data_IF_906144608806
#
_entry.id   IF_906144608806
#
_cell.length_a   1.000
_cell.length_b   1.000
_cell.length_c   1.000
_cell.angle_alpha   90.00
_cell.angle_beta   90.00
_cell.angle_gamma   90.00
#
_symmetry.space_group_name_H-M   'P 1'
#
loop_
_entity.id
_entity.type
_entity.pdbx_description
1 polymer ?
#
# COMPACT_ATOMS: atom_id res chain seq x y z
N UNK A 1 -8.57 10.19 17.34
CA UNK A 1 -7.87 10.34 16.14
C UNK A 1 -9.14 10.79 14.57
N UNK A 2 -9.10 12.13 14.43
CA UNK A 2 -10.03 12.13 13.28
C UNK A 2 -9.41 12.55 11.94
N UNK A 3 -8.52 11.73 11.51
CA UNK A 3 -7.47 11.40 10.38
C UNK A 3 -8.68 11.63 8.74
N UNK A 4 -8.88 12.56 8.31
CA UNK A 4 -9.79 12.67 7.03
C UNK A 4 -8.66 12.33 5.73
N UNK A 5 -8.42 11.44 5.27
CA UNK A 5 -7.85 11.40 3.94
C UNK A 5 -8.19 12.07 2.66
N UNK A 6 -7.81 13.36 2.41
CA UNK A 6 -7.86 13.91 0.79
C UNK A 6 -7.23 14.18 0.12
N UNK A 7 -7.50 13.16 -0.85
CA UNK A 7 -7.10 13.46 -2.15
C UNK A 7 -7.43 14.75 -2.86
N UNK A 8 -6.51 15.58 -2.94
CA UNK A 8 -6.60 17.01 -3.41
C UNK A 8 -5.47 17.19 -4.25
N UNK A 9 -5.48 16.46 -5.47
CA UNK A 9 -3.77 15.94 -6.48
C UNK A 9 -4.02 17.19 -7.51
N UNK A 10 -3.02 18.16 -7.20
CA UNK A 10 -3.38 19.13 -8.22
C UNK A 10 -2.42 18.59 -9.66
N UNK A 11 -2.16 18.79 -10.52
CA UNK A 11 -2.38 18.31 -11.93
C UNK A 11 -0.53 18.28 -12.24
N UNK A 12 -0.04 18.43 -11.19
CA UNK A 12 1.37 18.91 -11.33
C UNK A 12 1.75 17.40 -10.55
N UNK A 13 1.70 17.34 -9.60
CA UNK A 13 1.96 16.24 -8.43
C UNK A 13 1.36 14.86 -9.19
N UNK A 14 -0.07 14.84 -9.70
CA UNK A 14 -0.31 13.91 -10.49
C UNK A 14 0.82 13.02 -11.60
N UNK A 15 1.37 13.84 -12.27
CA UNK A 15 2.43 13.45 -13.15
C UNK A 15 3.66 13.17 -12.68
N UNK A 16 4.04 13.53 -11.40
CA UNK A 16 5.24 13.03 -10.61
C UNK A 16 4.94 11.71 -10.37
N UNK A 17 3.68 11.43 -9.29
CA UNK A 17 3.20 10.06 -8.57
C UNK A 17 3.14 9.42 -10.05
N UNK A 18 2.87 8.92 -10.77
CA UNK A 18 2.93 7.96 -11.99
C UNK A 18 4.01 8.22 -13.09
N UNK A 19 5.13 8.72 -12.95
CA UNK A 19 6.22 8.59 -13.23
C UNK A 19 7.40 7.14 -12.89
N UNK A 20 7.72 7.07 -13.76
CA UNK A 20 9.10 6.08 -14.17
C UNK A 20 10.36 6.69 -13.31
N UNK A 21 11.05 5.88 -12.21
CA UNK A 21 12.66 6.44 -12.41
C UNK A 21 13.35 5.23 -13.63
N UNK A 22 14.24 5.26 -13.75
CA UNK A 22 15.49 4.46 -14.66
C UNK A 22 16.81 4.33 -13.72
N UNK A 23 17.20 3.31 -13.98
CA UNK A 23 18.31 3.23 -13.46
C UNK A 23 19.18 2.29 -14.12
N UNK A 24 20.58 2.59 -14.77
CA UNK A 24 21.31 1.21 -14.84
C UNK A 24 22.08 0.75 -13.92
N UNK A 25 21.35 -1.01 -14.10
CA UNK A 25 21.68 -1.69 -13.44
C UNK A 25 22.75 -2.84 -13.25
N UNK A 26 23.32 -2.71 -15.10
CA UNK A 26 24.47 -3.39 -15.08
C UNK A 26 24.59 -2.81 -16.95
N UNK A 27 25.98 -2.86 -16.89
CA UNK A 27 26.50 -2.51 -18.82
C UNK A 27 27.85 -3.46 -19.17
N UNK A 28 27.59 -4.25 -19.98
CA UNK A 28 28.82 -4.73 -21.09
C UNK A 28 29.29 -3.89 -22.56
N UNK A 29 30.16 -4.37 -23.02
CA UNK A 29 30.31 -3.91 -24.28
C UNK A 29 29.30 -3.54 -24.91
N UNK A 30 28.18 -5.20 -24.98
CA UNK A 30 27.12 -4.65 -26.28
C UNK A 30 25.81 -4.44 -25.76
N UNK A 31 25.77 -4.60 -24.46
CA UNK A 31 24.39 -4.82 -23.47
C UNK A 31 24.18 -3.36 -22.03
N UNK A 32 23.45 -2.74 -22.34
CA UNK A 32 23.01 -2.37 -20.73
C UNK A 32 21.76 -2.39 -20.00
N UNK A 33 21.11 -2.79 -19.25
CA UNK A 33 20.43 -3.41 -18.43
C UNK A 33 19.74 -2.35 -17.69
N UNK A 34 18.56 -1.44 -17.77
CA UNK A 34 17.91 -0.44 -17.36
C UNK A 34 17.10 -1.26 -16.52
N UNK A 35 16.35 -1.22 -15.05
CA UNK A 35 15.83 -0.85 -14.07
C UNK A 35 15.25 -0.05 -14.17
N UNK A 36 13.63 -0.39 -14.66
CA UNK A 36 12.64 0.81 -14.27
C UNK A 36 11.89 0.70 -13.25
N UNK A 37 11.70 2.13 -12.02
CA UNK A 37 10.95 1.81 -10.97
C UNK A 37 9.91 2.90 -10.78
N UNK A 38 8.64 2.19 -10.47
CA UNK A 38 7.91 3.45 -10.15
C UNK A 38 8.19 4.39 -8.98
N UNK A 39 7.97 5.82 -9.11
CA UNK A 39 8.34 6.48 -8.52
C UNK A 39 7.62 6.69 -6.65
N UNK A 40 6.80 6.34 -6.74
CA UNK A 40 5.92 5.94 -5.17
C UNK A 40 6.66 4.63 -4.82
N UNK A 41 6.88 3.44 -5.57
CA UNK A 41 7.92 2.60 -5.19
C UNK A 41 9.25 3.09 -4.16
N UNK A 42 10.04 3.71 -4.83
CA UNK A 42 11.37 4.04 -4.44
C UNK A 42 11.12 4.96 -3.27
N UNK A 43 9.89 5.62 -3.20
CA UNK A 43 9.58 7.03 -2.49
C UNK A 43 9.31 6.14 -0.80
N UNK A 44 8.67 4.70 -0.94
CA UNK A 44 8.32 4.54 0.34
C UNK A 44 8.54 2.89 0.32
N UNK A 45 9.76 2.20 -0.08
CA UNK A 45 10.12 1.01 0.06
C UNK A 45 10.88 1.14 1.36
N UNK A 46 11.65 2.24 1.48
CA UNK A 46 12.45 1.99 3.04
C UNK A 46 11.87 2.07 4.30
N UNK A 47 10.74 2.79 4.10
CA UNK A 47 9.45 2.95 5.12
C UNK A 47 8.98 1.94 5.52
N UNK A 48 8.75 1.17 4.62
CA UNK A 48 7.83 0.19 4.41
C UNK A 48 8.34 -1.38 5.14
N UNK A 49 9.87 -1.43 4.73
CA UNK A 49 10.99 -2.41 5.38
C UNK A 49 11.07 -2.32 6.43
N UNK A 50 11.29 -0.56 7.31
CA UNK A 50 11.35 -0.23 8.88
C UNK A 50 10.18 -0.99 9.12
N UNK A 51 8.74 -0.34 9.08
CA UNK A 51 7.68 -0.76 9.25
C UNK A 51 7.37 -2.32 9.73
N UNK A 52 7.99 -3.63 8.52
CA UNK A 52 7.77 -4.63 8.29
C UNK A 52 8.38 -5.10 9.42
N UNK A 53 9.95 -4.71 9.82
CA UNK A 53 10.71 -5.38 10.58
C UNK A 53 10.28 -5.27 12.32
N UNK A 54 9.55 -3.69 12.40
CA UNK A 54 8.71 -3.53 13.74
C UNK A 54 7.53 -4.81 14.11
N UNK A 55 7.39 -4.62 12.83
CA UNK A 55 6.41 -6.02 12.96
C UNK A 55 6.45 -7.37 12.74
N UNK A 56 8.07 -7.81 12.89
CA UNK A 56 7.76 -8.99 12.75
C UNK A 56 7.74 -9.54 11.44
N UNK A 57 7.43 -9.02 9.88
CA UNK A 57 7.56 -9.24 8.97
C UNK A 57 6.09 -9.82 8.74
N UNK A 58 5.33 -9.72 9.53
CA UNK A 58 4.20 -10.41 9.77
C UNK A 58 2.28 -9.85 8.69
N UNK A 59 3.06 -8.46 8.51
CA UNK A 59 2.02 -7.63 7.47
C UNK A 59 2.46 -7.20 6.24
N UNK A 60 1.47 -7.59 4.99
CA UNK A 60 1.66 -7.26 3.78
C UNK A 60 2.27 -6.05 3.41
N UNK A 61 3.23 -6.31 2.99
CA UNK A 61 4.15 -5.22 2.46
C UNK A 61 3.27 -4.02 1.61
N UNK A 62 2.60 -4.29 0.12
CA UNK A 62 1.97 -4.00 0.19
C UNK A 62 0.89 -3.14 0.93
N UNK A 63 0.06 -3.50 2.25
CA UNK A 63 -0.58 -3.16 2.85
C UNK A 63 0.03 -1.74 3.78
N UNK A 64 1.01 -2.46 4.21
CA UNK A 64 1.63 -1.64 4.56
C UNK A 64 2.48 0.55 3.86
N UNK A 65 2.89 -0.08 2.82
CA UNK A 65 3.13 1.19 2.02
C UNK A 65 1.60 1.68 1.51
N UNK A 66 0.40 1.37 0.97
CA UNK A 66 -0.85 1.77 1.00
C UNK A 66 -1.30 2.80 1.86
N UNK A 67 -1.11 2.68 3.86
CA UNK A 67 -1.28 3.42 4.70
C UNK A 67 -0.26 4.20 4.52
N UNK A 68 1.03 3.94 4.15
CA UNK A 68 2.14 5.42 4.24
C UNK A 68 1.27 6.21 3.29
N UNK A 69 1.21 5.31 1.81
CA UNK A 69 0.85 6.97 0.85
C UNK A 69 -0.50 7.57 1.17
N UNK A 70 -0.77 7.28 2.33
CA UNK A 70 -2.47 7.91 2.51
C UNK A 70 -2.34 8.65 4.05
N UNK A 71 -1.27 8.47 4.86
CA UNK A 71 -0.88 9.46 6.47
C UNK A 71 -0.41 10.46 5.51
N UNK A 72 -0.60 11.31 6.54
CA UNK A 72 0.42 12.72 6.70
C UNK A 72 0.94 12.79 7.54
N UNK A 73 2.22 13.27 8.09
CA UNK A 73 3.27 13.60 8.75
C UNK A 73 3.56 15.06 8.07
N UNK A 74 4.25 15.61 9.15
CA UNK A 74 4.87 16.62 9.06
C UNK A 74 6.81 16.33 8.88
N UNK A 75 7.16 14.83 9.07
CA UNK A 75 8.35 14.42 9.21
C UNK A 75 8.12 12.78 8.50
N UNK A 76 9.03 12.55 7.78
CA UNK A 76 8.90 10.82 7.94
C UNK A 76 8.64 9.45 9.00
N UNK A 77 9.38 10.51 10.73
CA UNK A 77 9.04 9.82 11.30
C UNK A 77 7.71 9.64 11.96
N UNK A 78 7.19 10.67 11.76
CA UNK A 78 5.95 10.77 11.96
C UNK A 78 4.88 9.83 11.50
N UNK A 79 4.97 10.17 10.18
CA UNK A 79 4.21 9.12 9.50
C UNK A 79 4.45 7.89 9.59
N UNK A 80 5.57 7.25 9.72
CA UNK A 80 5.94 5.63 10.37
C UNK A 80 5.19 5.46 11.21
N UNK A 81 5.21 6.33 12.54
CA UNK A 81 4.33 6.33 13.45
C UNK A 81 3.22 6.45 13.59
N UNK A 82 2.43 7.60 12.66
CA UNK A 82 1.35 7.22 12.01
C UNK A 82 0.87 5.77 11.63
N UNK A 83 1.05 5.56 11.13
CA UNK A 83 1.04 4.24 9.99
C UNK A 83 0.98 2.78 10.71
N UNK A 84 2.19 2.95 12.20
CA UNK A 84 2.36 1.94 13.27
C UNK A 84 0.94 1.79 13.67
N UNK A 85 0.54 3.06 14.15
CA UNK A 85 -1.11 3.32 14.94
C UNK A 85 -1.85 2.43 14.01
N UNK A 86 -2.26 3.20 13.00
CA UNK A 86 -3.18 2.86 12.04
C UNK A 86 -3.16 1.46 12.02
N UNK A 87 -2.37 0.45 11.23
CA UNK A 87 -2.00 -0.81 11.30
C UNK A 87 -2.66 -1.52 12.74
N UNK A 88 -1.77 -1.15 13.69
CA UNK A 88 -2.55 -1.67 15.14
C UNK A 88 -3.87 -1.84 15.46
N UNK A 89 -4.77 -0.61 14.86
CA UNK A 89 -6.53 -0.19 14.90
C UNK A 89 -6.94 -1.16 13.78
N UNK A 90 -6.33 -1.33 13.01
CA UNK A 90 -6.71 -2.11 11.44
C UNK A 90 -6.80 -3.89 12.08
N UNK A 91 -5.92 -3.98 12.52
CA UNK A 91 -5.55 -5.96 12.90
C UNK A 91 -6.39 -5.92 14.04
N UNK A 92 -6.44 -4.99 14.97
CA UNK A 92 -7.44 -5.07 15.82
C UNK A 92 -8.73 -5.41 15.41
N UNK A 93 -8.98 -4.63 14.43
CA UNK A 93 -10.62 -4.26 13.60
C UNK A 93 -10.61 -5.63 12.97
N UNK A 94 -9.84 -6.52 12.14
CA UNK A 94 -9.86 -7.48 11.49
C UNK A 94 -9.98 -8.68 11.97
N UNK A 95 -9.24 -9.01 13.46
CA UNK A 95 -9.52 -9.70 14.50
C UNK A 95 -11.09 -10.72 14.74
N UNK A 96 -11.90 -9.20 14.68
CA UNK A 96 -13.09 -9.45 14.80
C UNK A 96 -14.22 -10.38 13.89
N UNK A 97 -14.67 -11.34 14.15
CA UNK A 97 -15.40 -12.22 13.54
C UNK A 97 -16.30 -11.82 12.65
N UNK A 98 -17.39 -10.71 12.84
CA UNK A 98 -17.86 -10.39 12.45
C UNK A 98 -17.18 -9.69 10.82
N UNK A 99 -15.95 -9.18 10.92
CA UNK A 99 -15.39 -8.59 10.02
C UNK A 99 -14.93 -9.16 8.77
N UNK A 100 -14.26 -10.44 9.17
CA UNK A 100 -13.91 -11.46 8.10
C UNK A 100 -15.35 -12.28 7.55
N UNK A 101 -16.50 -12.20 8.28
CA UNK A 101 -17.57 -12.81 7.70
C UNK A 101 -18.03 -11.60 6.39
N UNK A 102 -18.25 -10.32 6.88
CA UNK A 102 -18.64 -9.39 6.02
C UNK A 102 -17.22 -8.95 4.92
N UNK A 103 -15.87 -9.98 4.72
CA UNK A 103 -15.13 -9.94 3.94
C UNK A 103 -15.31 -10.72 2.68
N UNK A 104 -15.65 -12.33 3.93
CA UNK A 104 -15.96 -13.33 2.40
C UNK A 104 -17.62 -12.97 2.02
N UNK A 105 -18.44 -12.44 2.26
CA UNK A 105 -19.77 -12.27 1.24
C UNK A 105 -19.12 -10.75 0.72
N UNK A 106 -18.42 -10.46 0.22
CA UNK A 106 -17.97 -8.97 -0.31
C UNK A 106 -16.79 -10.15 -1.31
N UNK A 107 -16.17 -11.08 -1.25
CA UNK A 107 -14.73 -11.49 -1.65
C UNK A 107 -14.92 -12.00 -3.25
N UNK A 108 -15.86 -12.23 -3.63
CA UNK A 108 -16.55 -12.33 -5.07
C UNK A 108 -16.58 -11.13 -5.85
N UNK A 109 -16.91 -10.33 -5.56
CA UNK A 109 -16.75 -8.66 -5.84
C UNK A 109 -15.57 -8.08 -6.44
N UNK A 110 -14.53 -8.79 -5.06
CA UNK A 110 -12.97 -8.06 -5.32
C UNK A 110 -12.29 -8.81 -6.70
N UNK A 111 -12.62 -10.07 -6.54
CA UNK A 111 -12.10 -11.04 -7.50
C UNK A 111 -12.33 -10.50 -8.80
N UNK A 112 -14.07 -10.20 -9.48
CA UNK A 112 -14.83 -10.04 -10.25
C UNK A 112 -13.46 -8.76 -10.69
N UNK A 113 -13.11 -7.51 -10.25
CA UNK A 113 -12.44 -6.15 -10.48
C UNK A 113 -10.73 -6.63 -10.64
N UNK A 114 -10.45 -8.07 -9.78
CA UNK A 114 -9.63 -8.32 -10.13
C UNK A 114 -8.07 -7.97 -8.86
N UNK A 115 -8.84 -7.52 -7.99
CA UNK A 115 -8.14 -7.50 -6.83
C UNK A 115 -7.87 -8.58 -6.07
N UNK A 116 -6.94 -9.05 -6.50
CA UNK A 116 -6.09 -10.36 -5.82
C UNK A 116 -5.82 -9.89 -4.34
N UNK A 117 -5.44 -9.11 -3.56
CA UNK A 117 -4.64 -8.96 -2.33
C UNK A 117 -5.80 -8.80 -1.38
N UNK A 118 -5.88 -9.88 -0.68
CA UNK A 118 -6.64 -9.90 0.61
C UNK A 118 -6.80 -9.16 1.56
N UNK A 119 -5.38 -8.64 1.67
CA UNK A 119 -5.44 -7.66 3.01
C UNK A 119 -5.84 -6.33 2.67
N UNK A 120 -5.68 -5.75 1.35
CA UNK A 120 -5.73 -4.68 0.76
C UNK A 120 -7.24 -4.60 0.37
N UNK A 121 -8.01 -5.69 0.23
CA UNK A 121 -9.33 -5.72 0.16
C UNK A 121 -9.65 -5.70 1.44
N UNK A 122 -9.83 -6.09 2.83
CA UNK A 122 -9.99 -5.92 4.09
C UNK A 122 -9.80 -4.75 4.33
N UNK A 123 -8.74 -3.99 4.08
CA UNK A 123 -8.30 -2.79 4.55
C UNK A 123 -9.36 -1.61 3.67
N UNK A 124 -9.57 -1.87 2.53
CA UNK A 124 -10.85 -1.39 1.55
C UNK A 124 -11.85 -1.20 2.50
N UNK A 125 -12.67 -2.19 3.07
CA UNK A 125 -13.94 -2.76 4.05
C UNK A 125 -13.61 -1.47 5.28
N UNK A 126 -12.99 -1.45 6.02
CA UNK A 126 -11.86 -1.12 7.41
C UNK A 126 -12.48 0.41 6.96
N UNK A 127 -11.42 0.77 6.14
CA UNK A 127 -11.27 2.26 5.50
C UNK A 127 -13.14 2.60 5.13
N UNK A 128 -13.71 2.37 4.43
CA UNK A 128 -15.28 2.48 4.22
C UNK A 128 -15.93 2.80 5.29
N UNK A 129 -16.14 1.68 6.28
CA UNK A 129 -16.24 1.67 7.58
C UNK A 129 -16.41 3.15 7.96
N UNK A 130 -15.07 3.22 8.31
CA UNK A 130 -14.95 4.68 9.17
C UNK A 130 -14.96 5.76 8.40
N UNK A 131 -15.86 5.82 7.20
CA UNK A 131 -15.41 6.94 6.57
C UNK A 131 -14.17 7.52 6.19
N UNK A 132 -13.39 6.87 6.12
CA UNK A 132 -11.80 7.17 5.85
C UNK A 132 -11.73 7.53 4.39
N UNK A 133 -12.51 7.01 3.40
CA UNK A 133 -11.89 7.37 2.02
C UNK A 133 -13.55 7.93 1.25
N UNK A 134 -13.83 8.52 -0.03
CA UNK A 134 -14.66 8.87 -0.71
C UNK A 134 -15.25 7.76 -1.85
N UNK A 135 -14.36 7.03 -2.08
CA UNK A 135 -14.71 5.06 -2.48
C UNK A 135 -15.62 4.63 -2.07
N UNK A 136 -16.44 3.87 -2.67
CA UNK A 136 -16.44 2.50 -2.28
C UNK A 136 -15.47 1.66 -1.97
N UNK A 137 -15.56 0.41 -1.08
CA UNK A 137 -14.70 -0.45 -0.50
C UNK A 137 -13.96 -0.76 -2.08
N UNK A 138 -14.54 -0.98 -3.08
CA UNK A 138 -14.40 -2.18 -4.18
C UNK A 138 -13.33 -1.12 -4.91
N UNK A 139 -14.03 0.23 -5.19
CA UNK A 139 -13.13 0.96 -6.05
C UNK A 139 -11.71 1.09 -4.94
N UNK A 140 -11.59 1.48 -4.33
CA UNK A 140 -10.75 1.94 -3.66
C UNK A 140 -9.47 0.66 -3.66
N UNK A 141 -9.96 -0.70 -3.41
CA UNK A 141 -9.07 -1.66 -4.10
C UNK A 141 -8.48 -1.45 -4.81
N UNK A 142 -9.42 -1.49 -6.00
CA UNK A 142 -9.14 -1.43 -7.52
C UNK A 142 -8.46 -0.72 -7.78
N UNK A 143 -8.31 0.82 -7.31
CA UNK A 143 -7.32 1.50 -7.11
C UNK A 143 -5.80 1.42 -6.77
N UNK A 144 -5.72 0.28 -5.61
CA UNK A 144 -4.32 0.17 -5.03
C UNK A 144 -3.69 -0.86 -5.34
N UNK A 145 -4.64 -1.73 -5.91
CA UNK A 145 -4.38 -2.99 -6.77
C UNK A 145 -3.78 -3.15 -8.28
N UNK A 146 -5.20 -2.48 -8.93
CA UNK A 146 -4.89 -2.66 -10.30
C UNK A 146 -4.47 -0.95 -11.21
N UNK A 147 -4.74 -0.10 -10.45
CA UNK A 147 -3.92 0.99 -10.86
C UNK A 147 -2.69 1.39 -10.65
N UNK A 148 -2.66 1.28 -9.31
CA UNK A 148 -0.99 1.52 -8.87
C UNK A 148 -0.56 0.61 -8.86
N UNK A 149 -0.68 -0.31 -9.20
CA UNK A 149 -0.03 -1.53 -9.11
C UNK A 149 0.30 -2.28 -7.71
N UNK A 150 0.59 -3.37 -7.26
CA UNK A 150 1.43 -3.47 -6.39
C UNK A 150 2.76 -3.87 -6.39
N UNK A 151 3.26 -2.53 -5.23
CA UNK A 151 4.92 -1.98 -5.43
C UNK A 151 5.82 -3.26 -4.97
N UNK A 152 4.92 -4.53 -4.46
CA UNK A 152 6.03 -5.24 -3.80
C UNK A 152 5.30 -7.10 -4.05
N UNK A 153 6.32 -7.67 -4.85
CA UNK A 153 6.54 -9.20 -5.02
C UNK A 153 6.74 -10.14 -3.76
N UNK A 154 6.67 -11.05 -3.50
CA UNK A 154 7.20 -12.24 -3.00
C UNK A 154 8.60 -12.16 -2.43
N UNK A 155 9.20 -11.61 -3.81
CA UNK A 155 10.51 -11.59 -3.69
C UNK A 155 11.17 -11.02 -3.34
N UNK A 156 10.59 -9.33 -2.71
CA UNK A 156 11.09 -8.55 -1.96
C UNK A 156 11.02 -9.03 -0.39
N UNK A 157 9.66 -9.83 0.20
CA UNK A 157 9.80 -10.89 1.14
C UNK A 157 11.13 -11.66 1.84
N UNK A 158 11.82 -12.19 1.18
CA UNK A 158 12.86 -12.93 1.12
C UNK A 158 14.06 -12.24 1.03
N UNK A 159 14.14 -11.47 0.69
CA UNK A 159 16.00 -10.81 0.13
C UNK A 159 16.04 -9.90 1.80
N UNK A 160 14.91 -9.61 2.76
CA UNK A 160 14.90 -8.94 3.85
C UNK A 160 14.63 -9.90 4.65
N UNK A 161 14.82 -11.03 4.89
CA UNK A 161 15.06 -12.09 5.60
C UNK A 161 16.41 -12.76 6.40
N UNK A 162 17.54 -12.32 5.62
CA UNK A 162 18.83 -12.32 6.34
C UNK A 162 19.75 -11.77 6.93
#
# INVERSE_FOLDING_TARGET
>A
MNVKFYLQDDEKTHKEEYAWNAKVESEDEYTQMILLTWVTYDQYIQQTMQISAICNHSIDFNLICTILQHVKGESVQEEIDQAIEYLSIFESWKLQSNNIKKYEEKKKEFLKRRCCNHNINLFSIFTAEKELQRFTSSEFATINTVHNGMPFVKKDEKANKE
#
